data_IF_637160022027
#
_entry.id   IF_637160022027
#
_cell.length_a   1.000
_cell.length_b   1.000
_cell.length_c   1.000
_cell.angle_alpha   90.00
_cell.angle_beta   90.00
_cell.angle_gamma   90.00
#
_symmetry.space_group_name_H-M   'P 1'
#
loop_
_entity.id
_entity.type
_entity.pdbx_description
1 polymer ?
#
# COMPACT_ATOMS: atom_id res chain seq x y z
N UNK A 1 9.39 9.95 -76.54
CA UNK A 1 8.94 8.97 -75.76
C UNK A 1 9.89 8.25 -74.28
N UNK A 2 11.04 9.21 -74.31
CA UNK A 2 11.81 8.89 -73.17
C UNK A 2 11.85 9.46 -71.94
N UNK A 3 11.24 10.54 -71.87
CA UNK A 3 11.30 11.69 -70.88
C UNK A 3 9.58 10.82 -70.07
N UNK A 4 8.93 10.05 -70.91
CA UNK A 4 7.86 9.53 -69.77
C UNK A 4 8.00 8.47 -69.13
N UNK A 5 8.91 7.63 -69.53
CA UNK A 5 9.97 6.58 -69.05
C UNK A 5 10.46 7.01 -67.53
N UNK A 6 11.62 8.04 -68.09
CA UNK A 6 12.56 8.59 -66.81
C UNK A 6 11.61 9.06 -65.79
N UNK A 7 10.68 9.55 -66.64
CA UNK A 7 9.92 10.39 -65.11
C UNK A 7 9.04 9.26 -64.24
N UNK A 8 8.32 7.99 -64.87
CA UNK A 8 8.01 7.09 -64.24
C UNK A 8 9.05 6.16 -63.53
N UNK A 9 9.77 5.72 -63.45
CA UNK A 9 10.63 5.57 -62.91
C UNK A 9 11.27 6.03 -61.96
N UNK A 10 11.65 7.75 -61.86
CA UNK A 10 12.04 8.02 -60.87
C UNK A 10 10.95 8.50 -59.69
N UNK A 11 9.40 8.56 -60.60
CA UNK A 11 8.36 8.34 -59.14
C UNK A 11 8.16 7.10 -58.60
N UNK A 12 9.06 5.65 -59.42
CA UNK A 12 8.52 4.88 -58.74
C UNK A 12 9.45 4.17 -57.55
N UNK A 13 10.84 5.03 -58.16
CA UNK A 13 11.83 4.79 -57.27
C UNK A 13 11.44 5.54 -55.79
N UNK A 14 10.86 7.11 -56.04
CA UNK A 14 10.58 7.62 -55.28
C UNK A 14 9.65 7.10 -54.15
N UNK A 15 8.35 6.68 -54.34
CA UNK A 15 7.49 5.79 -54.31
C UNK A 15 7.73 4.44 -53.21
N UNK A 16 9.00 3.96 -53.95
CA UNK A 16 9.40 2.67 -52.93
C UNK A 16 10.42 3.56 -51.73
N UNK A 17 11.17 4.59 -51.84
CA UNK A 17 12.10 5.39 -51.12
C UNK A 17 11.11 5.79 -49.74
N UNK A 18 9.82 6.07 -50.23
CA UNK A 18 9.15 6.64 -49.27
C UNK A 18 7.70 5.51 -48.23
N UNK A 19 7.81 4.44 -48.90
CA UNK A 19 7.47 3.46 -48.14
C UNK A 19 8.78 2.62 -47.33
N UNK A 20 9.53 2.75 -47.81
CA UNK A 20 10.80 1.86 -46.84
C UNK A 20 11.01 2.51 -45.70
N UNK A 21 11.22 4.08 -46.53
CA UNK A 21 11.80 5.34 -45.03
C UNK A 21 10.42 4.78 -43.90
N UNK A 22 9.28 5.05 -44.42
CA UNK A 22 7.47 4.94 -43.69
C UNK A 22 7.77 3.49 -42.84
N UNK A 23 7.94 2.45 -43.36
CA UNK A 23 7.74 1.14 -42.80
C UNK A 23 9.30 1.32 -41.53
N UNK A 24 10.55 1.57 -41.98
CA UNK A 24 12.00 1.81 -41.00
C UNK A 24 11.31 2.47 -39.75
N UNK A 25 10.84 3.78 -39.85
CA UNK A 25 10.11 4.78 -38.95
C UNK A 25 9.40 4.17 -38.08
N UNK A 26 8.22 3.32 -38.63
CA UNK A 26 7.30 2.18 -37.82
C UNK A 26 7.94 1.71 -37.05
N UNK A 27 8.63 0.66 -37.38
CA UNK A 27 9.34 -0.45 -37.11
C UNK A 27 10.56 0.19 -35.82
N UNK A 28 11.07 1.13 -36.00
CA UNK A 28 11.23 1.86 -35.26
C UNK A 28 10.70 2.16 -33.68
N UNK A 29 9.54 3.34 -34.39
CA UNK A 29 9.11 3.86 -33.38
C UNK A 29 7.87 2.76 -32.34
N UNK A 30 8.07 1.83 -33.13
CA UNK A 30 7.24 0.22 -32.15
C UNK A 30 7.93 -0.52 -31.75
N UNK A 31 9.27 -0.69 -31.68
CA UNK A 31 10.17 -1.34 -30.81
C UNK A 31 10.83 -0.15 -29.51
N UNK A 32 11.02 1.22 -29.98
CA UNK A 32 11.35 2.39 -29.35
C UNK A 32 10.42 2.23 -28.06
N UNK A 33 9.07 2.14 -28.48
CA UNK A 33 7.86 2.06 -27.52
C UNK A 33 7.45 0.79 -26.65
N UNK A 34 8.56 -0.35 -26.99
CA UNK A 34 8.21 -1.74 -26.21
C UNK A 34 9.68 -1.57 -25.30
N UNK A 35 10.90 -0.80 -25.71
CA UNK A 35 11.98 -1.03 -24.85
C UNK A 35 11.75 0.26 -23.69
N UNK A 36 10.74 1.06 -24.00
CA UNK A 36 10.42 2.06 -23.07
C UNK A 36 9.66 1.67 -21.67
N UNK A 37 8.47 0.98 -22.06
CA UNK A 37 7.59 0.02 -21.90
C UNK A 37 8.34 -0.67 -20.72
N UNK A 38 9.31 -1.37 -21.36
CA UNK A 38 9.93 -2.51 -20.81
C UNK A 38 10.76 -1.96 -19.47
N UNK A 39 11.84 -0.90 -19.81
CA UNK A 39 12.64 -0.71 -19.17
C UNK A 39 11.67 0.29 -17.62
N UNK A 40 10.59 0.86 -17.96
CA UNK A 40 9.37 1.68 -17.29
C UNK A 40 9.11 0.40 -15.74
N UNK A 41 8.58 -0.94 -16.59
CA UNK A 41 8.14 -1.94 -15.54
C UNK A 41 9.68 -2.35 -14.69
N UNK A 42 10.80 -2.71 -15.47
CA UNK A 42 12.33 -2.90 -14.69
C UNK A 42 12.46 -1.93 -13.49
N UNK A 43 12.39 -0.82 -14.03
CA UNK A 43 12.24 0.62 -12.40
C UNK A 43 11.50 0.34 -11.90
N UNK A 44 10.39 0.33 -12.18
CA UNK A 44 9.10 -0.15 -11.05
C UNK A 44 9.13 -1.18 -10.33
N UNK A 45 9.54 -2.51 -10.94
CA UNK A 45 10.13 -3.16 -9.76
C UNK A 45 10.76 -3.50 -9.02
N UNK A 46 11.87 -2.94 -9.35
CA UNK A 46 12.89 -2.59 -8.53
C UNK A 46 12.83 -1.68 -6.92
N UNK A 47 12.22 -0.80 -7.49
CA UNK A 47 11.40 0.71 -6.98
C UNK A 47 10.90 -0.44 -5.54
N UNK A 48 9.59 -1.05 -6.27
CA UNK A 48 8.58 -1.87 -5.64
C UNK A 48 9.03 -3.03 -4.67
N UNK A 49 10.32 -3.75 -5.25
CA UNK A 49 10.77 -4.73 -4.37
C UNK A 49 11.61 -4.20 -3.11
N UNK A 50 11.91 -2.88 -3.53
CA UNK A 50 12.82 -2.27 -2.19
C UNK A 50 11.87 -1.54 -0.95
N UNK A 51 10.70 -0.74 -1.60
CA UNK A 51 9.40 -0.09 -0.95
C UNK A 51 8.72 -1.23 -0.26
N UNK A 52 8.36 -2.33 -0.94
CA UNK A 52 8.15 -3.66 0.12
C UNK A 52 8.69 -4.29 1.13
N UNK A 53 10.03 -4.48 0.85
CA UNK A 53 11.11 -4.46 1.95
C UNK A 53 10.75 -3.68 3.33
N UNK A 54 11.00 -2.49 2.58
CA UNK A 54 11.16 -1.31 3.84
C UNK A 54 9.82 -1.39 4.51
N UNK A 55 8.82 -1.70 4.15
CA UNK A 55 7.36 -1.11 4.91
C UNK A 55 6.93 -2.70 5.55
N UNK A 56 7.98 -3.57 5.00
CA UNK A 56 7.68 -4.60 5.59
C UNK A 56 8.79 -4.88 6.85
N UNK A 57 10.02 -4.68 7.29
CA UNK A 57 10.89 -3.97 8.38
C UNK A 57 9.87 -2.84 9.34
N UNK A 58 9.75 -1.97 8.55
CA UNK A 58 8.66 -1.11 9.32
C UNK A 58 7.53 -1.46 10.30
N UNK A 59 6.88 -2.48 9.57
CA UNK A 59 5.96 -3.30 10.54
C UNK A 59 6.59 -4.06 11.43
N UNK A 60 7.71 -5.18 10.90
CA UNK A 60 8.16 -5.95 12.45
C UNK A 60 8.65 -5.33 13.61
N UNK A 61 9.20 -4.35 13.45
CA UNK A 61 9.88 -3.31 13.90
C UNK A 61 8.29 -2.47 15.13
N UNK A 62 7.30 -2.41 14.35
CA UNK A 62 6.26 -1.91 15.42
C UNK A 62 5.63 -2.91 15.92
N UNK A 63 5.53 -4.25 15.26
CA UNK A 63 5.48 -5.46 15.92
C UNK A 63 6.39 -5.68 17.24
N UNK A 64 7.61 -5.70 17.01
CA UNK A 64 8.60 -6.43 17.92
C UNK A 64 8.66 -4.84 19.35
N UNK A 65 8.01 -3.55 18.92
CA UNK A 65 8.12 -2.27 19.84
C UNK A 65 6.91 -2.62 20.60
N UNK A 66 5.39 -3.28 20.35
CA UNK A 66 3.95 -3.38 20.93
C UNK A 66 4.60 -4.50 21.38
N UNK A 67 5.08 -5.59 21.08
CA UNK A 67 5.52 -6.96 22.09
C UNK A 67 6.20 -6.90 23.11
N UNK A 68 7.00 -5.45 23.10
CA UNK A 68 7.72 -5.82 24.15
C UNK A 68 7.25 -4.26 25.32
N UNK A 69 6.22 -3.35 24.90
CA UNK A 69 5.16 -2.96 25.21
C UNK A 69 4.61 -3.70 26.40
N UNK A 70 3.51 -4.37 25.73
CA UNK A 70 2.39 -5.62 26.37
C UNK A 70 3.36 -6.45 27.32
N UNK A 71 4.76 -7.03 27.20
CA UNK A 71 5.39 -7.65 28.14
C UNK A 71 5.75 -6.87 29.44
N UNK A 72 5.96 -5.55 29.52
CA UNK A 72 6.22 -4.70 30.55
C UNK A 72 5.06 -4.40 31.33
N UNK A 73 3.89 -3.93 30.27
CA UNK A 73 2.72 -4.02 30.90
C UNK A 73 1.74 -5.04 31.56
N UNK A 74 2.12 -6.22 31.38
CA UNK A 74 1.93 -7.59 32.07
C UNK A 74 2.28 -7.44 33.14
N UNK A 75 3.73 -7.46 33.55
CA UNK A 75 4.27 -7.20 35.08
C UNK A 75 4.25 -6.14 35.92
N UNK A 76 3.33 -4.92 35.07
CA UNK A 76 2.32 -4.48 36.56
C UNK A 76 1.23 -4.62 37.03
N UNK A 77 0.83 -3.71 37.99
CA UNK A 77 -0.35 -3.76 38.62
C UNK A 77 -1.29 -3.48 37.85
N UNK A 78 -2.70 -4.31 37.48
CA UNK A 78 -3.35 -3.74 36.65
C UNK A 78 -4.34 -2.53 37.00
N UNK A 79 -4.33 -1.71 38.49
CA UNK A 79 -4.76 -1.03 38.79
C UNK A 79 -3.72 0.27 38.75
N UNK A 80 -2.47 0.18 38.53
CA UNK A 80 -1.32 1.20 38.11
C UNK A 80 -1.47 1.62 36.80
N UNK A 81 -2.36 2.53 36.59
CA UNK A 81 -2.50 3.02 35.35
C UNK A 81 -1.48 4.39 35.16
N UNK A 82 -0.21 4.89 36.19
CA UNK A 82 0.40 5.55 35.82
C UNK A 82 1.67 5.15 35.64
N UNK A 83 1.95 3.93 35.82
CA UNK A 83 2.85 2.73 35.60
C UNK A 83 2.30 2.21 33.76
N UNK A 84 0.96 1.94 33.86
CA UNK A 84 0.97 1.79 32.17
C UNK A 84 1.22 2.79 31.28
N UNK A 85 0.61 3.88 31.49
CA UNK A 85 1.02 4.87 30.85
C UNK A 85 2.00 5.60 30.89
N UNK A 86 3.00 5.50 31.82
CA UNK A 86 4.30 5.70 31.44
C UNK A 86 5.19 4.60 30.18
N UNK A 87 4.71 3.03 30.30
CA UNK A 87 5.16 2.31 29.57
C UNK A 87 4.47 2.65 27.84
N UNK A 88 3.77 2.79 28.39
CA UNK A 88 3.32 3.39 26.84
C UNK A 88 3.50 4.35 25.87
N UNK A 89 4.52 5.67 27.10
CA UNK A 89 4.93 6.62 26.70
C UNK A 89 6.25 6.82 26.54
N UNK A 90 6.72 5.52 26.96
CA UNK A 90 8.82 5.26 27.21
C UNK A 90 8.94 4.82 26.03
N UNK A 91 8.32 4.60 24.56
CA UNK A 91 8.74 3.87 23.32
C UNK A 91 8.67 5.26 22.44
N UNK A 92 10.23 5.63 21.68
CA UNK A 92 9.63 6.57 20.35
C UNK A 92 9.26 6.02 19.51
N UNK A 93 7.92 6.66 18.92
CA UNK A 93 7.16 6.31 17.56
C UNK A 93 8.10 6.65 16.53
N UNK A 94 9.22 7.14 16.64
CA UNK A 94 9.63 8.14 15.13
C UNK A 94 9.99 7.52 14.42
N UNK A 95 10.39 6.25 14.34
CA UNK A 95 10.44 5.27 12.94
C UNK A 95 9.67 4.14 12.85
N UNK A 96 8.17 4.55 13.44
CA UNK A 96 7.41 3.37 12.95
C UNK A 96 6.24 3.86 12.22
N UNK A 97 5.25 3.49 11.38
CA UNK A 97 3.85 3.66 11.23
C UNK A 97 2.85 3.77 12.46
N UNK A 98 3.35 3.52 13.66
CA UNK A 98 2.30 3.41 14.58
C UNK A 98 2.07 5.06 14.74
N UNK A 99 1.40 5.42 14.99
CA UNK A 99 0.69 7.18 15.53
C UNK A 99 0.31 7.64 17.01
N UNK A 100 -0.39 6.31 17.35
CA UNK A 100 -0.83 6.07 18.75
C UNK A 100 -0.72 5.10 19.25
N UNK A 101 -0.62 5.10 20.65
CA UNK A 101 -0.79 3.56 21.57
C UNK A 101 -2.36 3.67 21.98
N UNK A 102 -2.73 2.43 22.07
CA UNK A 102 -4.19 2.34 22.91
C UNK A 102 -4.18 1.47 23.88
N UNK A 103 -4.89 0.96 24.97
CA UNK A 103 -5.15 -0.40 25.58
C UNK A 103 -6.39 -0.43 25.67
N UNK A 104 -6.77 -1.85 25.47
CA UNK A 104 -8.38 -2.04 25.49
C UNK A 104 -8.02 -3.38 26.54
N UNK A 105 -8.98 -2.57 28.07
CA UNK A 105 -9.16 -3.35 28.91
C UNK A 105 -10.68 -4.35 28.84
N UNK A 106 -10.36 -5.43 29.84
CA UNK A 106 -11.52 -6.04 29.84
C UNK A 106 -12.99 -5.43 29.91
N UNK A 107 -12.90 -4.45 30.88
CA UNK A 107 -14.31 -3.92 31.41
C UNK A 107 -14.35 -3.29 29.75
N UNK A 108 -13.92 -2.87 28.23
CA UNK A 108 -14.63 -2.61 27.64
C UNK A 108 -13.99 -0.93 27.55
N UNK A 109 -12.91 -0.29 28.60
CA UNK A 109 -12.41 0.62 28.19
C UNK A 109 -10.92 0.93 27.25
N UNK A 110 -11.15 1.63 26.89
CA UNK A 110 -9.83 1.87 25.70
C UNK A 110 -9.09 3.28 26.19
N UNK A 111 -7.66 3.33 26.94
CA UNK A 111 -6.88 4.03 27.65
C UNK A 111 -5.77 4.58 26.34
N UNK A 112 -5.96 5.65 25.99
CA UNK A 112 -5.18 6.35 25.47
C UNK A 112 -3.56 6.61 26.12
N UNK A 113 -2.25 7.18 25.43
CA UNK A 113 -1.18 7.62 25.96
C UNK A 113 -1.53 9.15 26.55
N UNK A 114 -1.94 9.75 26.75
CA UNK A 114 -2.22 11.10 26.83
C UNK A 114 -3.18 11.04 28.09
N UNK A 115 -3.67 9.66 28.95
CA UNK A 115 -4.76 9.31 29.84
C UNK A 115 -6.34 9.53 29.22
N UNK A 116 -6.21 9.73 28.03
CA UNK A 116 -7.98 9.79 27.84
C UNK A 116 -8.57 8.22 27.57
N UNK A 117 -9.82 8.28 27.76
CA UNK A 117 -10.81 6.76 28.01
C UNK A 117 -11.94 6.91 27.32
N UNK A 118 -12.35 5.84 26.67
CA UNK A 118 -13.35 5.99 25.33
C UNK A 118 -13.94 4.53 25.81
N UNK A 119 -15.39 4.43 26.64
CA UNK A 119 -16.18 3.27 26.49
C UNK A 119 -16.11 2.63 25.13
N UNK A 120 -16.09 1.52 24.60
CA UNK A 120 -16.00 0.99 23.74
C UNK A 120 -16.34 -0.67 23.54
N UNK A 121 -17.22 -0.96 24.40
CA UNK A 121 -17.64 -2.61 24.58
C UNK A 121 -18.90 -2.19 24.07
N UNK A 122 -19.59 -1.35 23.23
CA UNK A 122 -20.68 -1.75 22.48
C UNK A 122 -19.56 -1.91 21.16
N UNK A 123 -18.71 -1.86 20.56
CA UNK A 123 -17.85 -1.75 19.28
C UNK A 123 -16.62 -3.11 19.23
N UNK A 124 -16.15 -3.63 20.69
CA UNK A 124 -15.34 -4.44 20.78
C UNK A 124 -16.38 -5.67 21.97
N UNK A 125 -15.47 -6.75 21.64
CA UNK A 125 -15.88 -8.12 22.40
C UNK A 125 -14.64 -7.92 22.87
N UNK A 126 -13.98 -8.00 23.55
CA UNK A 126 -12.98 -8.39 24.51
C UNK A 126 -12.36 -9.75 24.48
N UNK A 127 -13.41 -10.39 24.67
CA UNK A 127 -12.80 -12.17 24.43
C UNK A 127 -13.35 -12.45 23.41
N UNK A 128 -13.44 -12.01 22.23
CA UNK A 128 -13.19 -12.12 20.42
C UNK A 128 -11.95 -11.39 20.40
N UNK A 129 -11.52 -10.36 20.82
CA UNK A 129 -10.09 -10.36 20.63
C UNK A 129 -9.00 -10.71 21.07
N UNK A 130 -9.33 -11.23 22.55
CA UNK A 130 -8.45 -11.87 23.17
C UNK A 130 -7.87 -13.29 22.18
N UNK A 131 -8.88 -13.51 22.19
CA UNK A 131 -8.66 -15.29 21.26
C UNK A 131 -8.04 -14.90 19.98
N UNK A 132 -8.07 -13.99 19.05
CA UNK A 132 -7.32 -13.54 18.06
C UNK A 132 -5.49 -13.72 18.24
N UNK A 133 -5.62 -13.36 19.51
CA UNK A 133 -3.91 -13.38 19.61
C UNK A 133 -3.34 -11.74 18.91
N UNK A 134 -2.37 -11.95 18.27
CA UNK A 134 -1.65 -10.39 17.53
C UNK A 134 -1.74 -11.09 16.48
N UNK A 135 -2.07 -9.81 16.09
CA UNK A 135 -2.35 -9.52 13.94
C UNK A 135 -2.35 -8.33 13.23
N UNK A 136 -3.09 -7.83 12.53
CA UNK A 136 -2.80 -6.66 11.96
C UNK A 136 -4.32 -6.60 11.46
N UNK A 137 -5.18 -5.11 11.96
CA UNK A 137 -6.43 -5.86 11.39
C UNK A 137 -6.82 -5.42 9.90
N UNK A 138 -7.75 -5.48 9.28
CA UNK A 138 -8.56 -4.55 8.26
C UNK A 138 -8.49 -3.12 8.72
N UNK A 139 -8.19 -2.52 7.56
CA UNK A 139 -9.02 -0.96 7.59
C UNK A 139 -10.12 -0.57 7.75
N UNK A 140 -9.81 0.22 8.64
CA UNK A 140 -11.37 0.31 9.86
C UNK A 140 -11.21 2.03 10.28
N UNK A 141 -12.82 2.44 10.23
CA UNK A 141 -12.76 4.09 11.17
C UNK A 141 -12.03 3.89 12.86
N UNK A 142 -11.42 4.74 12.98
CA UNK A 142 -10.85 5.21 14.56
C UNK A 142 -11.89 5.33 15.52
N UNK A 143 -11.29 4.79 16.59
CA UNK A 143 -12.55 5.00 17.52
C UNK A 143 -13.10 6.50 18.42
N UNK A 144 -11.88 6.92 18.58
CA UNK A 144 -11.33 8.10 18.94
C UNK A 144 -10.99 9.14 17.89
N UNK A 145 -11.27 8.92 16.87
CA UNK A 145 -11.01 9.99 15.77
C UNK A 145 -12.00 9.19 14.75
N UNK A 146 -13.50 9.40 14.64
CA UNK A 146 -14.33 8.89 13.67
C UNK A 146 -14.09 9.54 12.00
N UNK A 147 -13.70 9.92 11.83
CA UNK A 147 -13.13 10.97 10.74
C UNK A 147 -12.13 10.34 9.89
N UNK A 148 -11.35 9.27 10.67
CA UNK A 148 -9.78 9.00 10.41
C UNK A 148 -9.82 7.27 10.22
N UNK A 149 -9.61 6.93 8.98
CA UNK A 149 -9.30 5.71 8.36
C UNK A 149 -8.06 4.99 9.46
N UNK A 150 -8.27 4.20 9.90
CA UNK A 150 -6.72 3.22 10.39
C UNK A 150 -6.72 1.88 10.31
N UNK A 151 -5.70 1.46 10.46
CA UNK A 151 -5.37 -0.20 10.74
C UNK A 151 -4.43 -0.44 12.24
N UNK A 152 -4.98 -1.42 12.95
CA UNK A 152 -4.45 -1.46 14.32
C UNK A 152 -3.27 -2.44 14.28
N UNK A 153 -1.92 -2.87 15.13
CA UNK A 153 -1.08 -3.46 15.24
C UNK A 153 -1.57 -4.28 16.51
N UNK A 154 -2.26 -5.33 16.53
CA UNK A 154 -2.32 -6.15 17.45
C UNK A 154 -1.67 -6.98 18.91
N UNK A 155 -1.44 -6.38 20.07
CA UNK A 155 -0.52 -7.26 20.91
C UNK A 155 -1.01 -7.28 22.28
N UNK A 156 -1.36 -8.72 22.34
CA UNK A 156 -2.12 -9.13 23.69
C UNK A 156 -1.06 -8.99 24.36
N UNK A 157 -1.94 -8.48 25.61
CA UNK A 157 -0.75 -7.89 27.34
C UNK A 157 -1.08 -9.78 28.13
N UNK A 158 -0.76 -10.72 28.23
CA UNK A 158 -0.47 -11.67 28.59
C UNK A 158 0.00 -11.66 29.95
N UNK A 159 -0.85 -12.19 31.17
CA UNK A 159 0.05 -12.88 32.46
C UNK A 159 -0.42 -14.00 32.61
N UNK A 160 0.43 -14.81 32.85
CA UNK A 160 0.49 -16.36 33.20
C UNK A 160 -0.45 -17.08 32.04
N UNK A 161 -0.42 -16.90 31.12
CA UNK A 161 -0.92 -17.70 29.91
C UNK A 161 -2.34 -16.52 29.23
N UNK A 162 -3.04 -15.60 30.41
CA UNK A 162 -4.04 -15.64 30.29
C UNK A 162 -3.71 -13.75 29.33
N UNK A 163 -4.66 -13.45 28.39
CA UNK A 163 -4.65 -11.93 28.17
C UNK A 163 -5.78 -10.90 29.08
N UNK A 164 -4.89 -10.55 29.76
CA UNK A 164 -5.60 -9.54 30.50
C UNK A 164 -6.08 -7.72 29.85
N UNK A 165 -4.92 -7.63 28.95
CA UNK A 165 -5.74 -6.35 28.31
C UNK A 165 -5.14 -6.64 26.58
N UNK A 166 -5.44 -5.52 25.96
CA UNK A 166 -5.02 -5.72 24.68
C UNK A 166 -4.27 -4.71 23.82
N UNK A 167 -3.11 -4.68 23.77
CA UNK A 167 -2.15 -3.22 23.10
C UNK A 167 -2.57 -2.84 21.59
N UNK A 168 -3.20 -2.19 21.27
CA UNK A 168 -2.98 -1.72 19.57
C UNK A 168 -2.24 0.00 19.64
N UNK A 169 -1.53 -0.75 18.58
CA UNK A 169 -0.84 0.53 17.51
C UNK A 169 -1.28 0.81 16.44
N UNK A 170 -1.66 1.97 16.62
CA UNK A 170 -3.17 2.76 15.90
C UNK A 170 -2.13 3.35 14.28
N UNK A 171 -2.02 3.10 13.66
CA UNK A 171 -1.98 3.74 12.37
C UNK A 171 -2.89 4.94 11.39
N UNK A 172 -2.64 6.03 11.16
CA UNK A 172 -3.67 6.81 11.17
C UNK A 172 -3.19 7.25 9.21
N UNK A 173 -3.86 6.11 8.33
CA UNK A 173 -3.46 6.20 7.00
C UNK A 173 -3.07 7.18 6.73
N UNK A 174 -3.62 8.30 6.44
CA UNK A 174 -3.79 9.78 6.16
C UNK A 174 -2.72 10.34 6.12
N UNK A 175 -1.84 10.14 7.69
CA UNK A 175 -0.64 10.51 7.86
C UNK A 175 0.21 9.51 7.21
N UNK A 176 0.02 8.38 6.99
CA UNK A 176 1.33 6.84 6.83
C UNK A 176 1.46 7.84 4.67
N UNK A 177 0.30 8.13 4.74
CA UNK A 177 0.39 8.75 2.94
C UNK A 177 1.17 9.75 3.03
N UNK A 178 1.36 10.55 3.90
CA UNK A 178 1.50 12.12 3.81
C UNK A 178 3.32 11.97 4.27
N UNK A 179 3.89 10.90 4.57
CA UNK A 179 5.13 10.68 5.16
C UNK A 179 6.12 9.83 4.05
N UNK A 180 5.14 8.97 3.06
CA UNK A 180 5.59 8.39 1.89
C UNK A 180 5.79 9.32 0.58
N UNK A 181 7.04 9.74 0.22
CA UNK A 181 6.85 10.24 -1.08
C UNK A 181 7.98 9.61 -1.93
N UNK A 182 7.61 9.09 -3.29
CA UNK A 182 7.95 8.38 -4.49
C UNK A 182 9.05 9.74 -5.41
N UNK A 183 10.49 9.86 -5.41
CA UNK A 183 11.07 10.69 -6.70
C UNK A 183 11.49 9.84 -7.27
N UNK A 184 10.36 9.00 -8.55
CA UNK A 184 10.55 8.42 -9.61
C UNK A 184 10.09 9.31 -10.95
N UNK A 185 10.01 9.16 -12.26
CA UNK A 185 9.97 9.99 -12.94
C UNK A 185 9.60 11.34 -13.00
N UNK A 186 10.62 11.73 -12.17
CA UNK A 186 10.04 13.12 -11.79
C UNK A 186 8.80 13.60 -11.21
N UNK A 187 8.50 12.90 -9.84
CA UNK A 187 6.91 13.37 -9.44
C UNK A 187 6.03 12.41 -10.04
N UNK A 188 6.15 11.79 -11.13
CA UNK A 188 5.09 11.10 -11.79
C UNK A 188 4.58 9.82 -11.41
N UNK A 189 5.45 8.84 -10.39
CA UNK A 189 5.29 8.13 -9.63
C UNK A 189 4.29 7.83 -8.68
N UNK A 190 3.41 6.86 -8.39
CA UNK A 190 2.79 6.91 -7.08
C UNK A 190 2.78 5.55 -6.16
N UNK A 191 2.80 5.20 -4.80
CA UNK A 191 2.75 4.52 -4.26
C UNK A 191 1.32 4.06 -3.80
N UNK A 192 0.85 2.82 -4.22
CA UNK A 192 -0.51 2.65 -3.12
C UNK A 192 -0.08 1.06 -2.48
N UNK A 193 -0.28 1.12 -1.15
CA UNK A 193 -0.25 0.20 -0.51
C UNK A 193 -1.66 -0.68 -0.40
N UNK A 194 -1.95 -1.87 -0.40
CA UNK A 194 -3.17 -2.30 -1.03
C UNK A 194 -3.09 -3.34 0.02
N UNK A 195 -4.45 -3.70 0.37
CA UNK A 195 -4.86 -4.85 1.33
C UNK A 195 -5.02 -5.70 0.50
N UNK A 196 -4.29 -7.12 0.47
CA UNK A 196 -4.40 -8.14 -0.31
C UNK A 196 -5.61 -8.85 -0.52
N UNK A 197 -6.25 -9.05 1.00
CA UNK A 197 -7.37 -9.88 1.34
C UNK A 197 -8.73 -9.07 0.50
N UNK A 198 -8.95 -7.47 0.49
CA UNK A 198 -10.02 -7.04 0.30
C UNK A 198 -9.69 -5.97 -0.74
N UNK A 199 -8.52 -5.31 -1.12
CA UNK A 199 -8.39 -4.46 -2.23
C UNK A 199 -8.51 -2.68 -1.54
N UNK A 200 -8.40 -2.82 -0.37
CA UNK A 200 -8.89 -1.95 0.22
C UNK A 200 -7.19 -1.18 0.27
N UNK A 201 -7.02 0.49 -0.39
CA UNK A 201 -6.00 0.91 -0.47
C UNK A 201 -5.98 1.56 0.94
N UNK A 202 -4.79 1.53 1.48
CA UNK A 202 -3.90 1.41 2.89
C UNK A 202 -2.78 2.79 2.74
N UNK A 203 -2.58 3.38 1.71
CA UNK A 203 -1.48 4.17 1.25
C UNK A 203 -1.71 4.67 0.10
N UNK A 204 -2.07 6.16 -0.47
CA UNK A 204 -1.65 6.52 -1.35
C UNK A 204 -1.45 7.59 -1.46
N UNK A 205 0.01 8.28 -2.36
CA UNK A 205 0.61 8.92 -2.41
C UNK A 205 0.39 9.79 -3.46
N UNK A 206 -0.79 9.87 -3.86
CA UNK A 206 -1.40 11.04 -5.48
C UNK A 206 -2.89 11.68 -4.38
N UNK A 207 -3.74 10.81 -4.14
CA UNK A 207 -4.95 11.19 -3.58
C UNK A 207 -5.18 11.23 -2.37
N UNK A 208 -5.60 12.24 -1.95
CA UNK A 208 -6.26 12.41 -0.54
C UNK A 208 -7.37 11.58 0.31
N UNK A 209 -8.07 11.00 -0.73
CA UNK A 209 -9.15 9.57 -0.36
C UNK A 209 -8.16 8.20 -0.54
N UNK A 210 -8.91 7.38 0.71
CA UNK A 210 -8.19 6.13 0.35
C UNK A 210 -9.28 5.28 -0.43
N UNK A 211 -9.29 5.27 -1.67
CA UNK A 211 -10.25 4.16 -2.47
C UNK A 211 -10.02 2.37 -2.19
N UNK A 212 -10.25 2.14 -3.47
CA UNK A 212 -10.32 0.37 -3.57
C UNK A 212 -9.58 -0.02 -4.63
N UNK A 213 -8.63 -0.76 -4.75
CA UNK A 213 -8.24 -1.37 -5.89
C UNK A 213 -9.27 -2.08 -7.18
N UNK A 214 -10.72 -2.32 -6.38
CA UNK A 214 -11.88 -2.45 -7.37
C UNK A 214 -12.30 -1.42 -8.56
N UNK A 215 -11.53 -0.22 -8.43
CA UNK A 215 -12.04 0.41 -9.43
C UNK A 215 -11.10 0.13 -10.62
N UNK A 216 -10.16 -0.20 -10.30
CA UNK A 216 -9.25 -0.65 -11.75
C UNK A 216 -10.54 -1.95 -12.62
N UNK A 217 -11.73 -2.47 -12.13
CA UNK A 217 -12.20 -3.33 -12.62
C UNK A 217 -12.79 -2.67 -13.76
N UNK A 218 -12.94 -3.51 -14.85
CA UNK A 218 -13.77 -3.13 -16.21
C UNK A 218 -12.74 -2.24 -16.87
N UNK A 219 -11.51 -1.69 -16.23
CA UNK A 219 -10.24 -0.88 -16.99
C UNK A 219 -10.04 -1.64 -18.68
N UNK A 220 -10.12 -1.23 -19.61
CA UNK A 220 -9.32 -2.15 -20.72
C UNK A 220 -7.59 -2.16 -20.14
N UNK A 221 -7.48 -3.20 -20.42
CA UNK A 221 -5.83 -3.51 -20.32
C UNK A 221 -5.14 -3.78 -21.57
N UNK A 222 -4.20 -3.00 -21.62
CA UNK A 222 -2.79 -2.78 -22.51
C UNK A 222 -2.15 -3.71 -22.33
N UNK A 223 -1.55 -4.48 -21.31
CA UNK A 223 -0.53 -5.81 -20.82
C UNK A 223 -0.56 -5.58 -19.93
N UNK A 224 -0.10 -7.13 -19.10
CA UNK A 224 0.04 -7.87 -17.97
C UNK A 224 -1.58 -7.94 -17.60
N UNK A 225 -1.70 -8.45 -16.32
CA UNK A 225 -3.15 -9.27 -15.42
C UNK A 225 -3.51 -7.90 -15.85
N UNK A 226 -5.33 -8.65 -15.71
CA UNK A 226 -6.61 -8.09 -14.99
C UNK A 226 -7.11 -7.63 -13.93
N UNK A 227 -7.62 -6.92 -13.53
CA UNK A 227 -7.81 -7.00 -12.23
C UNK A 227 -8.07 -7.91 -11.36
N UNK A 228 -8.96 -9.03 -12.15
CA UNK A 228 -9.54 -10.32 -11.67
C UNK A 228 -8.04 -11.38 -11.33
N UNK A 229 -7.22 -11.33 -12.06
CA UNK A 229 -6.46 -12.26 -11.96
C UNK A 229 -5.22 -11.54 -10.99
N UNK A 230 -4.99 -10.36 -10.77
CA UNK A 230 -3.94 -9.52 -10.12
C UNK A 230 -4.90 -10.11 -8.64
N UNK A 231 -5.99 -9.79 -8.24
CA UNK A 231 -6.23 -9.73 -6.68
C UNK A 231 -6.53 -11.55 -7.05
N UNK A 232 -6.60 -12.13 -7.80
CA UNK A 232 -6.58 -14.28 -7.23
C UNK A 232 -4.48 -14.38 -6.73
N UNK A 233 -3.81 -13.56 -7.63
CA UNK A 233 -2.05 -13.64 -7.05
C UNK A 233 -2.21 -12.95 -5.87
N UNK A 234 -1.68 -11.78 -5.38
CA UNK A 234 -1.50 -10.96 -4.58
C UNK A 234 -1.96 -11.75 -3.33
N UNK A 235 -2.93 -12.26 -2.95
CA UNK A 235 -3.13 -13.25 -1.42
C UNK A 235 -1.99 -14.77 -1.77
N UNK A 236 -1.38 -15.18 -3.15
CA UNK A 236 -0.18 -16.00 -3.12
C UNK A 236 0.95 -15.68 -3.23
N UNK A 237 1.26 -14.43 -2.60
CA UNK A 237 2.44 -13.93 -2.85
C UNK A 237 3.29 -14.28 -4.55
N UNK A 238 1.92 -13.77 -5.62
CA UNK A 238 2.59 -13.89 -6.93
C UNK A 238 2.70 -12.33 -7.32
N UNK A 239 3.95 -11.49 -7.14
CA UNK A 239 3.73 -9.98 -7.79
C UNK A 239 3.15 -10.30 -9.58
N UNK A 240 3.50 -8.57 -10.12
CA UNK A 240 2.81 -8.82 -11.64
C UNK A 240 2.88 -7.77 -12.36
N UNK A 241 2.46 -7.40 -13.19
CA UNK A 241 2.44 -6.01 -13.87
C UNK A 241 0.70 -5.81 -14.51
N UNK A 242 0.62 -4.38 -14.35
CA UNK A 242 -0.75 -3.86 -15.48
C UNK A 242 -0.66 -2.90 -16.07
N UNK A 243 -0.93 -3.02 -17.09
CA UNK A 243 -1.11 -1.74 -17.90
C UNK A 243 -2.23 -1.23 -18.72
N UNK A 244 -2.89 -0.19 -17.84
CA UNK A 244 -4.15 0.14 -18.27
C UNK A 244 -4.22 1.59 -18.73
N UNK A 245 -5.47 2.04 -19.04
CA UNK A 245 -5.41 3.46 -19.08
C UNK A 245 -6.58 4.07 -18.54
N UNK A 246 -5.67 5.11 -17.92
CA UNK A 246 -6.73 6.62 -16.85
C UNK A 246 -7.98 6.69 -17.25
N UNK A 247 -9.19 6.58 -16.40
CA UNK A 247 -10.48 7.01 -17.00
C UNK A 247 -10.59 8.63 -16.92
N UNK A 248 -9.89 9.54 -15.88
CA UNK A 248 -9.93 10.22 -15.84
C UNK A 248 -9.10 11.22 -16.63
N UNK A 249 -8.08 10.68 -17.14
CA UNK A 249 -6.59 11.76 -18.01
C UNK A 249 -6.41 10.62 -18.96
N UNK A 250 -7.41 9.52 -19.66
CA UNK A 250 -6.91 9.16 -20.58
C UNK A 250 -5.29 8.26 -21.11
N UNK A 251 -4.49 8.91 -19.93
CA UNK A 251 -3.05 8.53 -20.04
C UNK A 251 -3.15 6.91 -19.42
N UNK A 252 -1.71 6.55 -20.44
CA UNK A 252 -0.96 5.06 -19.96
C UNK A 252 -0.56 4.77 -18.23
N UNK A 253 -1.36 4.10 -17.77
CA UNK A 253 -1.01 3.69 -16.76
C UNK A 253 -0.49 2.84 -16.60
N UNK A 254 1.16 2.63 -15.85
CA UNK A 254 2.05 1.73 -16.15
C UNK A 254 1.89 0.94 -14.27
N UNK A 255 1.56 -0.12 -13.84
CA UNK A 255 1.88 -0.42 -12.57
C UNK A 255 2.31 -1.66 -12.16
N UNK A 256 3.44 -1.73 -11.34
CA UNK A 256 4.08 -2.96 -10.79
C UNK A 256 3.71 -2.94 -9.21
N UNK A 257 3.24 -4.41 -8.91
CA UNK A 257 2.68 -4.92 -7.67
C UNK A 257 3.66 -5.94 -7.15
N UNK A 258 3.78 -5.92 -5.86
CA UNK A 258 4.54 -6.85 -5.26
C UNK A 258 4.47 -6.97 -3.72
N UNK A 259 3.72 -8.65 -3.44
CA UNK A 259 3.08 -8.89 -2.60
C UNK A 259 3.63 -9.12 -1.06
#
# INVERSE_FOLDING_TARGET
>A
MENKTRSRVMLAITLFSAIVLSGTVFVCARRAGEEVTQRSFDELTTATKQLAKDINNATRTDQTILSAMAELIAGQDEDDLDSVLRIMNTFSLDKTFVSAVALLRPDGTLLLTDGARYDVSGAFDFETEAARGAYISDRVTSYFAPEKLVVRNVAPVKRDGETIAILYGVVLLQELSRNYQIDLYNGNAVLLLVDGNNGDILLDTWHDSLGNLSDLRGRKMLKGYTYEEAMKKIPNGIGGDICTVSRSTGLTLYLHYEP
#
